data_IF_755362634913
#
_entry.id   IF_755362634913
#
_cell.length_a   1.000
_cell.length_b   1.000
_cell.length_c   1.000
_cell.angle_alpha   90.00
_cell.angle_beta   90.00
_cell.angle_gamma   90.00
#
_symmetry.space_group_name_H-M   'P 1'
#
loop_
_entity.id
_entity.type
_entity.pdbx_description
1 polymer ?
#
# COMPACT_ATOMS: atom_id res chain seq x y z
N UNK A 1 -2.26 18.99 1.43
CA UNK A 1 -2.22 19.18 0.32
C UNK A 1 -3.60 18.55 0.03
N UNK A 2 -4.58 19.27 -1.38
CA UNK A 2 -5.34 18.00 -2.39
C UNK A 2 -4.70 16.54 -2.56
N UNK A 3 -5.58 16.01 -2.41
CA UNK A 3 -4.95 14.56 -2.94
C UNK A 3 -4.78 14.05 -4.21
N UNK A 4 -4.80 14.71 -5.26
CA UNK A 4 -4.64 14.82 -6.54
C UNK A 4 -3.02 15.17 -6.62
N UNK A 5 -2.10 16.08 -5.99
CA UNK A 5 -0.97 15.79 -6.15
C UNK A 5 0.19 14.76 -5.99
N UNK A 6 -0.38 13.99 -5.36
CA UNK A 6 0.46 12.95 -4.70
C UNK A 6 1.23 12.20 -5.70
N UNK A 7 0.18 11.73 -6.33
CA UNK A 7 1.10 10.34 -7.23
C UNK A 7 1.67 11.36 -8.44
N UNK A 8 1.39 12.77 -9.00
CA UNK A 8 2.53 13.42 -10.15
C UNK A 8 3.31 13.69 -9.58
N UNK A 9 3.85 13.93 -8.35
CA UNK A 9 5.21 14.57 -7.71
C UNK A 9 6.18 13.49 -7.19
N UNK A 10 5.83 12.00 -7.32
CA UNK A 10 6.17 11.23 -6.88
C UNK A 10 6.74 10.58 -8.57
N UNK A 11 5.90 10.62 -9.21
CA UNK A 11 6.41 9.94 -10.97
C UNK A 11 7.45 10.90 -11.35
N UNK A 12 7.23 12.39 -11.15
CA UNK A 12 8.32 13.23 -11.55
C UNK A 12 9.45 13.04 -10.72
N UNK A 13 9.68 12.76 -9.32
CA UNK A 13 11.27 12.50 -8.35
C UNK A 13 11.76 11.40 -8.75
N UNK A 14 10.48 10.43 -9.94
CA UNK A 14 11.33 9.22 -10.08
C UNK A 14 11.98 8.88 -11.31
N UNK A 15 11.48 9.90 -11.75
CA UNK A 15 12.13 10.74 -13.58
C UNK A 15 13.03 11.42 -13.35
N UNK A 16 13.76 11.70 -14.76
CA UNK A 16 14.62 12.85 -15.01
C UNK A 16 14.93 14.04 -15.15
N UNK A 17 13.11 14.22 -15.24
CA UNK A 17 12.33 15.97 -15.14
C UNK A 17 13.37 17.05 -14.38
N UNK A 18 13.60 16.52 -13.18
CA UNK A 18 14.55 17.43 -12.57
C UNK A 18 15.73 17.94 -12.98
N UNK A 19 17.00 17.04 -14.09
CA UNK A 19 17.66 17.68 -14.46
C UNK A 19 17.46 18.87 -15.74
N UNK A 20 16.32 18.81 -15.96
CA UNK A 20 16.04 20.12 -17.21
C UNK A 20 15.14 20.95 -16.69
N UNK A 21 14.01 20.45 -15.67
CA UNK A 21 13.46 21.41 -15.03
C UNK A 21 12.92 21.96 -13.78
N UNK A 22 13.01 22.95 -12.93
CA UNK A 22 13.36 23.89 -11.74
C UNK A 22 12.05 24.14 -11.18
N UNK A 23 11.34 24.46 -10.15
CA UNK A 23 10.04 24.66 -9.17
C UNK A 23 9.45 26.13 -9.77
N UNK A 24 10.28 27.11 -10.03
CA UNK A 24 10.26 28.34 -9.62
C UNK A 24 11.33 29.15 -10.66
N UNK A 25 12.45 28.26 -11.34
CA UNK A 25 13.52 29.10 -12.03
C UNK A 25 13.52 28.23 -13.05
N UNK A 26 13.46 29.34 -14.13
CA UNK A 26 14.46 28.56 -15.60
C UNK A 26 15.74 27.88 -15.48
N UNK A 27 15.54 26.45 -16.29
CA UNK A 27 16.96 25.92 -16.49
C UNK A 27 17.04 25.80 -18.04
N UNK A 28 17.30 24.20 -18.39
CA UNK A 28 17.65 23.88 -19.94
C UNK A 28 15.86 23.80 -20.47
N UNK A 29 15.18 23.85 -19.38
CA UNK A 29 13.25 24.01 -19.44
C UNK A 29 12.62 24.70 -18.58
N UNK A 30 11.91 25.44 -18.96
CA UNK A 30 11.02 26.28 -18.22
C UNK A 30 10.90 25.50 -16.97
N UNK A 31 10.33 26.43 -16.03
CA UNK A 31 10.14 26.76 -14.43
C UNK A 31 8.71 25.85 -14.12
N UNK A 32 8.26 24.90 -13.66
CA UNK A 32 6.83 24.35 -13.65
C UNK A 32 5.85 25.54 -13.28
N UNK A 33 6.50 26.52 -12.58
CA UNK A 33 5.27 27.72 -12.14
C UNK A 33 5.19 28.27 -13.28
N UNK A 34 5.89 28.33 -14.35
CA UNK A 34 5.78 29.05 -15.58
C UNK A 34 4.69 28.35 -16.53
N UNK A 35 5.19 27.04 -16.67
CA UNK A 35 4.34 26.16 -17.06
C UNK A 35 2.91 26.04 -16.57
N UNK A 36 2.52 25.88 -15.32
CA UNK A 36 1.28 25.81 -15.05
C UNK A 36 0.78 27.40 -14.82
N UNK A 37 1.15 28.60 -14.40
CA UNK A 37 1.00 29.77 -14.72
C UNK A 37 0.39 30.08 -16.60
N UNK A 38 0.99 29.18 -17.11
CA UNK A 38 0.48 29.40 -18.72
C UNK A 38 -0.57 28.49 -19.03
N UNK A 39 -0.55 27.65 -18.10
CA UNK A 39 -2.03 26.45 -19.19
C UNK A 39 -2.70 25.86 -18.38
N UNK A 40 -2.81 26.56 -16.95
CA UNK A 40 -3.74 26.25 -16.13
C UNK A 40 -5.05 26.48 -15.83
N UNK A 41 -6.26 26.04 -15.86
CA UNK A 41 -7.49 26.82 -16.26
C UNK A 41 -7.75 26.63 -17.58
N UNK A 42 -6.98 26.19 -18.48
CA UNK A 42 -7.17 26.27 -20.20
C UNK A 42 -7.76 24.98 -20.56
N UNK A 43 -9.12 24.64 -21.37
CA UNK A 43 -9.52 23.40 -21.23
C UNK A 43 -8.54 22.53 -22.54
N UNK A 44 -8.49 21.47 -21.98
CA UNK A 44 -7.82 20.17 -23.00
C UNK A 44 -6.01 20.58 -22.61
N UNK A 45 -6.01 21.98 -21.51
CA UNK A 45 -4.12 21.51 -20.85
C UNK A 45 -4.05 20.73 -20.41
N UNK A 46 -3.89 19.88 -19.72
CA UNK A 46 -4.12 18.37 -18.80
C UNK A 46 -3.43 17.31 -20.19
N UNK A 47 -4.30 17.53 -21.04
CA UNK A 47 -4.28 16.06 -22.36
C UNK A 47 -3.11 16.52 -23.13
N UNK A 48 -3.08 18.33 -23.44
CA UNK A 48 -1.97 18.76 -24.51
C UNK A 48 -0.38 18.79 -24.31
N UNK A 49 -0.34 19.42 -22.22
CA UNK A 49 0.72 19.21 -21.47
C UNK A 49 1.45 17.12 -21.69
N UNK A 50 0.53 16.76 -21.37
CA UNK A 50 0.93 14.85 -21.41
C UNK A 50 1.23 14.49 -22.78
N UNK A 51 0.45 14.95 -23.67
CA UNK A 51 1.24 14.70 -24.71
C UNK A 51 2.53 15.06 -24.97
N UNK A 52 2.99 16.77 -24.51
CA UNK A 52 4.15 16.97 -24.71
C UNK A 52 5.46 16.14 -23.85
N UNK A 53 5.00 15.87 -22.37
CA UNK A 53 6.05 14.84 -21.99
C UNK A 53 6.48 13.70 -22.62
N UNK A 54 5.16 12.82 -23.13
CA UNK A 54 5.65 11.42 -23.94
C UNK A 54 5.84 11.97 -25.22
N UNK A 55 5.60 12.77 -25.52
CA UNK A 55 6.31 13.13 -27.41
C UNK A 55 7.90 13.75 -27.75
N UNK A 56 7.80 14.60 -26.12
CA UNK A 56 8.72 15.61 -26.31
C UNK A 56 7.99 17.11 -27.43
N UNK A 57 9.32 17.73 -27.19
CA UNK A 57 8.61 19.15 -28.26
C UNK A 57 9.97 20.35 -28.10
N UNK A 58 9.85 21.55 -28.86
CA UNK A 58 10.65 22.16 -28.91
C UNK A 58 9.50 24.28 -29.44
N UNK A 59 10.06 24.87 -29.39
CA UNK A 59 9.49 26.23 -30.07
C UNK A 59 8.54 27.22 -28.61
N UNK A 60 8.22 26.52 -27.47
CA UNK A 60 7.05 27.40 -27.18
C UNK A 60 8.01 28.31 -26.09
N UNK A 61 8.94 27.44 -25.56
CA UNK A 61 10.11 27.97 -24.12
C UNK A 61 11.59 28.53 -24.84
N UNK A 62 11.66 28.48 -25.90
CA UNK A 62 12.78 28.55 -26.24
C UNK A 62 13.24 27.37 -27.86
N UNK A 63 14.39 27.12 -27.85
CA UNK A 63 15.15 26.49 -28.87
C UNK A 63 15.02 25.32 -28.77
N UNK A 64 15.59 25.03 -27.21
CA UNK A 64 16.11 23.70 -26.20
C UNK A 64 14.65 22.78 -26.53
N UNK A 65 14.67 21.65 -26.56
CA UNK A 65 14.16 20.48 -27.24
C UNK A 65 14.14 19.75 -25.87
N UNK A 66 12.51 19.65 -25.20
CA UNK A 66 12.33 18.37 -24.65
C UNK A 66 12.55 16.84 -25.07
N UNK A 67 13.58 16.22 -24.83
CA UNK A 67 13.46 14.79 -24.62
C UNK A 67 11.70 14.09 -24.61
N UNK A 68 11.64 12.92 -25.45
CA UNK A 68 10.07 12.11 -25.44
C UNK A 68 10.38 11.30 -24.66
N UNK A 69 9.58 11.11 -23.49
CA UNK A 69 9.42 9.92 -22.67
C UNK A 69 8.27 8.81 -22.83
N UNK A 70 8.36 8.42 -23.60
CA UNK A 70 7.09 7.19 -24.60
C UNK A 70 6.47 6.08 -23.41
N UNK A 71 7.73 5.95 -22.21
CA UNK A 71 7.92 5.26 -21.52
C UNK A 71 6.44 5.11 -20.30
N UNK A 72 6.15 6.79 -20.30
CA UNK A 72 5.51 7.54 -19.33
C UNK A 72 3.85 6.66 -19.98
N UNK A 73 3.23 6.73 -19.20
CA UNK A 73 1.77 6.20 -19.55
C UNK A 73 0.87 7.83 -19.52
N UNK A 74 -0.38 7.45 -20.58
CA UNK A 74 -1.16 8.59 -20.26
C UNK A 74 -1.66 9.55 -19.40
N UNK A 75 -2.22 8.31 -18.59
CA UNK A 75 -2.55 8.83 -16.80
C UNK A 75 -1.29 9.17 -16.31
N UNK A 76 -0.37 8.52 -16.71
CA UNK A 76 0.97 9.00 -15.39
C UNK A 76 1.19 10.41 -15.53
N UNK A 77 1.48 10.61 -17.06
CA UNK A 77 1.81 12.47 -17.45
C UNK A 77 0.39 12.95 -17.17
N UNK A 78 -0.62 12.90 -17.31
CA UNK A 78 -1.90 13.58 -16.88
C UNK A 78 -1.59 13.97 -14.98
N UNK A 79 -1.19 13.10 -13.98
CA UNK A 79 -1.28 13.39 -12.96
C UNK A 79 0.26 14.08 -12.36
N UNK A 80 1.03 13.68 -13.26
CA UNK A 80 2.54 15.21 -13.59
C UNK A 80 1.99 16.42 -13.92
N UNK A 81 1.30 16.67 -14.52
CA UNK A 81 1.05 17.62 -15.40
C UNK A 81 -0.18 18.51 -14.15
N UNK A 82 -1.05 17.68 -13.30
CA UNK A 82 -1.95 18.31 -12.32
C UNK A 82 -1.20 18.50 -11.04
N UNK A 83 0.05 18.17 -10.79
CA UNK A 83 1.11 18.58 -9.63
C UNK A 83 1.93 19.43 -10.43
N UNK A 84 1.78 20.10 -11.85
CA UNK A 84 2.53 21.48 -11.75
C UNK A 84 1.51 22.49 -12.08
N UNK A 85 0.39 21.83 -12.13
CA UNK A 85 -0.79 22.84 -11.67
C UNK A 85 -0.93 23.46 -10.29
N UNK A 86 -0.80 21.98 -9.74
CA UNK A 86 -0.98 22.60 -7.85
C UNK A 86 0.21 23.13 -7.20
N UNK A 87 1.51 23.86 -8.22
CA UNK A 87 2.43 24.61 -7.58
C UNK A 87 2.07 26.07 -7.52
N UNK A 88 1.14 26.49 -8.10
CA UNK A 88 0.42 27.68 -8.80
C UNK A 88 -0.67 27.93 -7.29
N UNK A 89 -1.04 27.05 -6.96
CA UNK A 89 -2.21 27.32 -5.35
C UNK A 89 -1.15 27.96 -4.24
N UNK A 90 -0.97 28.63 -3.99
CA UNK A 90 -0.82 29.57 -2.74
C UNK A 90 -1.71 29.45 -1.77
N UNK A 91 -2.12 28.21 -1.27
CA UNK A 91 -2.61 27.90 -0.17
C UNK A 91 -1.58 27.67 0.48
N UNK A 92 -1.20 28.79 1.40
CA UNK A 92 -0.36 28.98 2.54
C UNK A 92 -0.80 27.52 3.40
N UNK A 93 0.03 26.23 3.29
CA UNK A 93 -0.14 25.65 4.02
C UNK A 93 0.69 26.15 5.00
N UNK A 94 -0.61 26.36 6.20
CA UNK A 94 -0.09 26.68 7.61
C UNK A 94 0.89 25.55 8.08
N UNK A 95 1.92 25.66 8.63
CA UNK A 95 2.81 25.14 9.03
C UNK A 95 2.28 24.68 10.20
N UNK A 96 2.00 23.18 10.28
CA UNK A 96 1.83 21.86 11.14
C UNK A 96 2.58 22.22 12.07
N UNK A 97 2.37 21.68 13.44
CA UNK A 97 3.12 21.34 14.58
C UNK A 97 3.79 20.30 14.48
N UNK A 98 5.11 20.14 14.64
CA UNK A 98 6.26 19.12 14.79
C UNK A 98 5.30 17.62 14.68
N UNK A 99 4.75 17.38 15.55
CA UNK A 99 3.96 16.33 15.61
C UNK A 99 2.46 16.33 15.76
N UNK A 100 1.58 15.56 15.42
CA UNK A 100 0.25 15.35 15.11
C UNK A 100 -0.32 14.51 14.66
N UNK A 101 -1.82 14.37 14.83
CA UNK A 101 -2.54 12.82 14.69
C UNK A 101 -3.23 13.45 12.97
N UNK A 102 -2.97 11.93 12.00
CA UNK A 102 -4.08 12.71 11.37
C UNK A 102 -5.35 10.86 10.93
N UNK A 103 -6.46 11.03 10.39
CA UNK A 103 -7.59 9.68 10.38
C UNK A 103 -7.22 9.88 8.90
N UNK A 104 -7.05 9.03 8.35
CA UNK A 104 -7.42 9.11 6.79
C UNK A 104 -9.07 8.90 6.86
N UNK A 105 -9.64 9.66 5.92
CA UNK A 105 -10.80 9.53 5.20
C UNK A 105 -11.05 7.44 4.70
N UNK A 106 -12.74 7.47 5.26
CA UNK A 106 -12.92 5.89 5.04
C UNK A 106 -12.95 5.44 3.69
N UNK A 107 -11.79 5.27 3.17
CA UNK A 107 -11.94 4.31 1.81
C UNK A 107 -11.88 3.01 1.86
N UNK A 108 -12.66 2.30 1.22
CA UNK A 108 -12.78 0.76 1.25
C UNK A 108 -11.75 -0.28 0.45
N UNK A 109 -10.54 0.51 0.30
CA UNK A 109 -10.16 -0.31 -0.56
C UNK A 109 -8.77 0.37 -1.35
N UNK A 110 -7.97 0.18 -0.62
CA UNK A 110 -6.22 0.82 -0.91
C UNK A 110 -5.14 0.97 0.16
N UNK A 111 -3.80 1.14 -0.65
CA UNK A 111 -3.01 1.74 0.95
C UNK A 111 -2.62 2.68 0.81
N UNK A 112 -2.79 3.16 2.44
CA UNK A 112 -2.26 4.72 2.38
C UNK A 112 -1.39 5.20 2.51
N UNK A 113 -0.56 6.26 1.94
CA UNK A 113 0.67 6.73 2.44
C UNK A 113 0.86 8.06 2.92
N UNK A 114 1.12 8.06 4.37
CA UNK A 114 1.33 9.03 5.03
C UNK A 114 2.66 9.53 4.73
N UNK A 115 3.12 10.63 4.22
CA UNK A 115 3.74 11.69 3.82
C UNK A 115 4.18 12.52 4.64
N UNK A 116 5.17 13.27 4.86
CA UNK A 116 5.74 14.69 6.15
C UNK A 116 6.73 15.26 5.15
N UNK A 117 6.42 16.41 5.25
CA UNK A 117 7.16 17.34 4.64
C UNK A 117 7.95 18.43 5.75
N UNK A 118 9.22 18.52 6.03
CA UNK A 118 9.73 19.69 6.97
C UNK A 118 10.86 20.70 6.13
N UNK A 119 10.44 21.82 5.90
CA UNK A 119 11.11 22.80 5.87
C UNK A 119 12.22 23.31 6.94
N UNK A 120 13.10 23.72 6.98
CA UNK A 120 14.03 24.35 8.11
C UNK A 120 13.57 25.99 7.76
N UNK A 121 14.46 26.53 8.96
CA UNK A 121 13.66 28.37 8.85
C UNK A 121 15.09 28.59 7.77
N UNK A 122 15.32 29.13 7.05
CA UNK A 122 16.20 30.10 5.70
C UNK A 122 17.20 30.93 7.20
N UNK A 123 18.36 30.52 7.16
CA UNK A 123 19.64 31.47 7.97
C UNK A 123 20.29 32.57 6.77
N UNK A 124 20.02 33.89 6.71
CA UNK A 124 21.10 34.70 5.93
C UNK A 124 21.03 34.82 4.71
N UNK A 125 21.82 33.98 3.98
CA UNK A 125 21.96 34.01 2.47
C UNK A 125 21.71 32.39 1.91
N UNK A 126 21.67 31.39 3.03
CA UNK A 126 21.75 30.14 2.98
C UNK A 126 20.02 30.01 2.58
N UNK A 127 19.41 29.37 1.49
CA UNK A 127 18.24 29.22 2.09
C UNK A 127 17.88 27.54 2.65
N UNK A 128 16.32 27.61 2.52
CA UNK A 128 16.07 26.61 3.64
C UNK A 128 15.93 25.42 2.78
N UNK A 129 16.45 24.18 3.44
CA UNK A 129 16.78 22.96 3.24
C UNK A 129 14.95 21.97 3.57
N UNK A 130 14.67 21.52 2.79
CA UNK A 130 13.38 20.92 2.80
C UNK A 130 13.73 19.24 3.17
N UNK A 131 12.95 18.55 3.76
CA UNK A 131 13.40 16.99 3.82
C UNK A 131 11.78 16.84 3.26
N UNK A 132 11.67 14.99 3.31
CA UNK A 132 10.24 14.25 3.12
C UNK A 132 10.57 13.26 3.60
N UNK A 133 9.83 12.56 4.70
CA UNK A 133 9.50 11.28 4.95
C UNK A 133 8.21 10.49 4.42
N UNK A 134 8.17 9.22 4.18
CA UNK A 134 6.83 8.68 3.94
C UNK A 134 6.54 7.38 4.42
N UNK A 135 5.20 7.26 4.91
CA UNK A 135 4.97 5.79 5.48
C UNK A 135 3.78 5.05 4.65
N UNK A 136 4.12 3.91 4.15
CA UNK A 136 2.76 3.43 3.31
C UNK A 136 2.30 2.55 4.66
N UNK A 137 1.21 2.81 5.15
CA UNK A 137 0.20 2.06 5.79
C UNK A 137 -0.51 0.89 5.34
N UNK A 138 -0.18 -0.27 5.88
CA UNK A 138 -0.72 -1.74 5.19
C UNK A 138 -2.06 -1.83 5.42
N UNK A 139 -2.87 -2.07 4.08
CA UNK A 139 -4.12 -2.76 4.48
C UNK A 139 -4.56 -3.78 5.78
N UNK A 140 -5.44 -3.66 6.30
CA UNK A 140 -5.86 -4.51 7.35
C UNK A 140 -5.87 -5.80 7.55
N UNK A 141 -5.53 -6.23 6.06
CA UNK A 141 -5.97 -7.42 5.54
C UNK A 141 -4.26 -8.31 5.62
N UNK A 142 -4.01 -9.14 5.85
CA UNK A 142 -3.15 -10.39 5.38
C UNK A 142 -3.20 -11.38 4.66
N UNK A 143 -2.90 -11.43 3.46
CA UNK A 143 -3.50 -12.58 2.65
C UNK A 143 -1.96 -13.81 2.29
N UNK A 144 -2.38 -14.46 1.97
CA UNK A 144 -1.95 -15.81 1.82
C UNK A 144 -1.02 -15.08 0.91
N UNK A 145 -1.01 -14.40 -0.38
CA UNK A 145 0.06 -14.48 -1.14
C UNK A 145 0.59 -13.54 -0.88
N UNK A 146 0.67 -12.55 0.06
CA UNK A 146 1.30 -11.46 1.15
C UNK A 146 2.42 -11.73 1.93
N UNK A 147 2.12 -13.07 2.66
CA UNK A 147 3.06 -13.64 3.25
C UNK A 147 4.89 -13.41 2.88
N UNK A 148 5.70 -13.21 3.90
CA UNK A 148 7.09 -13.05 3.50
C UNK A 148 7.53 -14.36 4.02
N UNK A 149 7.12 -15.39 4.54
CA UNK A 149 7.58 -16.62 4.65
C UNK A 149 6.14 -17.64 4.54
N UNK A 150 6.30 -18.48 4.16
CA UNK A 150 5.29 -19.95 3.94
C UNK A 150 6.43 -20.98 4.35
N UNK A 151 5.89 -21.99 5.03
CA UNK A 151 6.49 -23.40 6.08
C UNK A 151 5.41 -24.59 5.49
N UNK A 152 5.43 -25.73 5.40
CA UNK A 152 4.71 -26.49 5.07
C UNK A 152 3.58 -26.14 4.49
N UNK A 153 3.52 -25.33 3.35
CA UNK A 153 2.22 -25.35 2.41
C UNK A 153 3.02 -24.25 1.10
N UNK A 154 2.06 -23.96 0.19
CA UNK A 154 2.39 -23.36 -1.17
C UNK A 154 1.70 -22.16 -1.17
N UNK A 155 2.16 -21.03 -1.86
CA UNK A 155 1.30 -19.70 -2.32
C UNK A 155 0.34 -20.67 -3.77
N UNK A 156 -0.87 -20.30 -4.00
CA UNK A 156 -1.37 -20.75 -4.67
C UNK A 156 -2.33 -19.76 -5.42
N UNK A 157 -3.47 -19.91 -6.16
CA UNK A 157 -4.16 -19.33 -6.85
C UNK A 157 -5.16 -19.94 -7.76
N UNK A 158 -6.39 -19.82 -7.15
CA UNK A 158 -7.64 -20.88 -8.27
C UNK A 158 -8.92 -19.84 -8.61
N UNK A 159 -9.46 -19.51 -9.97
CA UNK A 159 -10.55 -19.14 -9.74
C UNK A 159 -10.66 -18.01 -9.18
N UNK A 160 -9.95 -16.91 -8.93
CA UNK A 160 -10.19 -15.89 -8.32
C UNK A 160 -9.99 -15.86 -6.72
N UNK A 161 -9.60 -17.08 -6.36
CA UNK A 161 -9.23 -17.54 -4.93
C UNK A 161 -7.41 -17.39 -4.80
N UNK A 162 -7.38 -16.74 -3.57
CA UNK A 162 -5.74 -16.51 -3.23
C UNK A 162 -5.44 -17.31 -2.29
N UNK A 163 -5.02 -18.15 -1.83
CA UNK A 163 -5.12 -19.04 -0.78
C UNK A 163 -3.96 -19.55 -0.84
N UNK A 164 -3.00 -20.41 0.69
CA UNK A 164 -2.23 -21.07 0.51
C UNK A 164 -2.80 -22.65 0.13
N UNK A 165 -1.87 -23.40 -0.66
CA UNK A 165 -2.48 -24.91 -0.48
C UNK A 165 -1.85 -25.95 0.21
N UNK A 166 -1.70 -27.19 0.29
CA UNK A 166 -1.01 -28.11 0.74
C UNK A 166 -0.45 -28.04 2.32
N UNK A 167 -1.60 -27.11 2.94
CA UNK A 167 -1.60 -26.46 4.45
C UNK A 167 -1.39 -27.89 5.30
N UNK A 168 0.02 -28.03 6.03
CA UNK A 168 -0.06 -29.24 6.99
C UNK A 168 0.38 -28.71 8.28
N UNK A 169 0.19 -29.49 9.46
CA UNK A 169 0.60 -29.54 10.31
C UNK A 169 1.71 -29.23 10.97
N UNK A 170 1.45 -27.93 11.84
CA UNK A 170 2.97 -27.38 11.89
C UNK A 170 3.37 -26.46 10.90
N UNK A 171 3.01 -26.20 10.24
CA UNK A 171 3.39 -25.55 9.09
C UNK A 171 2.55 -23.78 9.26
N UNK A 172 3.54 -23.05 8.79
CA UNK A 172 2.67 -21.38 9.27
C UNK A 172 3.13 -20.67 7.83
N UNK A 173 2.03 -19.48 8.27
CA UNK A 173 2.66 -18.17 7.50
C UNK A 173 3.72 -17.32 8.35
N UNK A 174 4.56 -16.63 7.71
CA UNK A 174 5.07 -14.99 8.25
C UNK A 174 4.29 -13.92 7.76
N UNK A 175 4.20 -13.25 9.13
CA UNK A 175 4.03 -11.47 8.15
C UNK A 175 4.93 -10.74 9.22
N UNK A 176 5.83 -10.32 8.87
CA UNK A 176 6.76 -8.80 8.61
C UNK A 176 6.14 -7.70 9.31
N UNK A 177 6.84 -7.25 10.33
CA UNK A 177 6.39 -5.51 10.81
C UNK A 177 4.78 -5.24 10.99
N UNK A 178 3.79 -6.19 11.54
CA UNK A 178 2.76 -6.10 12.13
C UNK A 178 2.43 -5.27 13.27
N UNK A 179 2.22 -3.95 13.22
CA UNK A 179 1.72 -3.40 14.38
C UNK A 179 0.16 -3.80 14.65
N UNK A 180 0.14 -4.62 16.48
CA UNK A 180 -0.63 -4.70 16.75
C UNK A 180 -1.77 -3.84 17.80
N UNK A 181 -1.19 -2.74 18.00
CA UNK A 181 -1.74 -1.25 18.76
C UNK A 181 -3.32 -0.86 18.87
N UNK A 182 -4.05 -1.27 19.48
CA UNK A 182 -5.22 -1.43 19.17
C UNK A 182 -6.27 -2.37 18.07
N UNK A 183 -5.40 -2.72 18.16
CA UNK A 183 -6.47 -4.11 17.56
C UNK A 183 -7.38 -5.10 18.01
N UNK A 184 -8.18 -4.79 18.22
CA UNK A 184 -9.57 -5.33 18.74
C UNK A 184 -10.05 -6.74 18.41
N UNK A 185 -10.39 -7.02 16.97
CA UNK A 185 -10.85 -8.09 16.59
C UNK A 185 -9.91 -8.48 15.70
N UNK A 186 -9.55 -10.08 15.31
CA UNK A 186 -9.16 -10.95 13.99
C UNK A 186 -9.91 -11.48 13.16
N UNK A 187 -10.14 -11.83 12.56
CA UNK A 187 -10.92 -12.43 11.67
C UNK A 187 -10.06 -13.98 10.72
N UNK A 188 -9.79 -14.76 10.68
CA UNK A 188 -9.36 -15.79 10.22
C UNK A 188 -10.06 -16.55 8.88
N UNK A 189 -10.22 -16.71 7.71
CA UNK A 189 -10.67 -16.71 6.49
C UNK A 189 -10.01 -17.82 5.85
N UNK A 190 -10.70 -19.12 5.80
CA UNK A 190 -10.38 -19.98 5.19
C UNK A 190 -10.96 -21.18 4.41
N UNK A 191 -10.76 -21.61 2.93
CA UNK A 191 -11.08 -22.52 2.09
C UNK A 191 -11.16 -24.14 2.58
N UNK A 192 -12.18 -24.86 2.96
CA UNK A 192 -12.03 -26.12 2.96
C UNK A 192 -13.00 -26.78 1.44
N UNK A 193 -11.51 -27.52 0.68
CA UNK A 193 -11.77 -28.23 -0.86
C UNK A 193 -12.15 -29.78 -0.24
N UNK A 194 -13.18 -30.15 -0.89
CA UNK A 194 -13.77 -31.27 -0.26
C UNK A 194 -13.22 -32.23 0.96
N UNK A 195 -12.38 -33.36 0.78
CA UNK A 195 -11.97 -34.05 2.28
C UNK A 195 -10.74 -33.00 2.71
N UNK A 196 -10.66 -32.26 2.56
CA UNK A 196 -9.72 -32.09 3.71
C UNK A 196 -10.02 -31.77 5.03
N UNK A 197 -9.05 -31.89 6.15
CA UNK A 197 -8.97 -32.25 7.23
C UNK A 197 -9.55 -31.04 8.34
N UNK A 198 -9.89 -30.40 8.04
CA UNK A 198 -9.72 -29.14 8.84
C UNK A 198 -8.65 -29.24 10.45
N UNK A 199 -9.05 -28.22 10.65
CA UNK A 199 -7.89 -27.68 11.78
C UNK A 199 -8.34 -26.37 12.34
N UNK A 200 -7.32 -25.66 13.29
CA UNK A 200 -7.05 -25.03 13.78
C UNK A 200 -6.19 -23.55 13.16
N UNK A 201 -5.95 -22.75 13.40
CA UNK A 201 -4.65 -21.40 13.19
C UNK A 201 -4.59 -21.19 14.81
N UNK A 202 -2.97 -20.84 14.88
CA UNK A 202 -2.76 -20.14 16.27
C UNK A 202 -2.38 -18.96 15.68
N UNK A 203 -2.36 -18.07 16.14
CA UNK A 203 -1.53 -16.40 16.48
C UNK A 203 -0.15 -16.27 17.26
N UNK A 204 0.72 -16.36 16.46
CA UNK A 204 2.24 -16.37 17.42
C UNK A 204 3.20 -15.65 17.19
N UNK A 205 3.71 -15.04 17.87
CA UNK A 205 4.90 -13.61 18.03
C UNK A 205 6.16 -13.94 17.48
N UNK A 206 6.86 -13.66 16.75
CA UNK A 206 8.22 -13.29 16.97
C UNK A 206 9.11 -14.28 16.72
N UNK A 207 8.21 -16.01 16.95
CA UNK A 207 8.89 -17.02 16.46
C UNK A 207 7.46 -18.05 16.00
N UNK A 208 8.42 -18.94 15.47
CA UNK A 208 6.99 -20.13 15.07
C UNK A 208 6.11 -20.75 16.33
N UNK A 209 7.12 -20.61 17.05
CA UNK A 209 7.25 -21.45 18.53
C UNK A 209 6.90 -20.19 19.21
N UNK A 210 7.04 -19.37 19.73
CA UNK A 210 6.68 -18.04 19.84
C UNK A 210 5.08 -17.85 20.57
N UNK A 211 5.24 -16.76 21.55
CA UNK A 211 4.13 -16.84 22.55
C UNK A 211 2.73 -16.59 21.02
N UNK A 212 1.80 -17.56 21.68
CA UNK A 212 0.24 -17.73 21.48
C UNK A 212 -0.76 -16.44 21.76
N UNK A 213 -1.16 -15.62 20.67
CA UNK A 213 -1.81 -14.74 21.10
C UNK A 213 -3.08 -14.78 21.01
N UNK A 214 -3.37 -15.81 20.07
CA UNK A 214 -4.89 -15.82 19.79
C UNK A 214 -4.87 -17.83 19.42
N UNK A 215 -6.52 -18.03 18.71
CA UNK A 215 -6.46 -19.09 18.73
C UNK A 215 -8.07 -19.21 17.65
N UNK A 216 -7.94 -19.63 16.37
CA UNK A 216 -9.69 -20.20 16.36
C UNK A 216 -9.52 -21.66 15.58
N UNK A 217 -10.09 -22.62 16.28
CA UNK A 217 -10.83 -23.97 15.27
C UNK A 217 -12.27 -23.13 14.35
N UNK A 218 -12.25 -24.01 13.60
CA UNK A 218 -12.83 -24.09 12.20
C UNK A 218 -13.95 -24.91 12.37
N UNK A 219 -13.66 -25.67 13.11
CA UNK A 219 -14.99 -26.90 13.20
C UNK A 219 -16.38 -26.27 13.23
N UNK A 220 -16.44 -25.69 13.95
CA UNK A 220 -17.79 -25.34 14.65
C UNK A 220 -18.28 -23.45 13.77
N UNK A 221 -17.19 -23.02 13.18
CA UNK A 221 -17.38 -21.87 12.45
C UNK A 221 -18.82 -21.97 11.15
N UNK A 222 -19.04 -20.62 11.00
CA UNK A 222 -20.35 -20.78 9.92
C UNK A 222 -19.67 -21.20 8.63
N UNK A 223 -19.91 -21.50 7.71
CA UNK A 223 -19.61 -21.26 6.37
C UNK A 223 -20.59 -21.09 5.16
N UNK A 224 -19.84 -20.22 4.03
CA UNK A 224 -20.73 -20.04 2.85
C UNK A 224 -20.40 -20.78 1.68
N UNK A 225 -20.77 -21.98 0.94
CA UNK A 225 -20.72 -22.80 -0.09
C UNK A 225 -20.79 -22.29 -1.07
N UNK A 226 -19.51 -21.13 -1.53
CA UNK A 226 -20.25 -20.83 -3.50
C UNK A 226 -20.28 -21.57 -4.19
N UNK A 227 -19.47 -22.85 -4.07
CA UNK A 227 -20.11 -23.89 -5.07
C UNK A 227 -19.89 -25.03 -4.50
N UNK A 228 -20.43 -26.41 -4.74
CA UNK A 228 -20.25 -27.44 -4.39
C UNK A 228 -18.87 -28.13 -4.08
N UNK A 229 -18.70 -28.49 -2.47
CA UNK A 229 -17.59 -28.92 -2.22
C UNK A 229 -16.51 -28.04 -1.63
N UNK A 230 -16.84 -26.72 -1.76
CA UNK A 230 -15.70 -25.17 -1.61
C UNK A 230 -16.61 -25.31 -0.34
N UNK A 231 -16.20 -25.19 0.68
CA UNK A 231 -16.29 -24.61 1.70
C UNK A 231 -15.84 -23.08 2.13
N UNK A 232 -16.09 -21.55 2.39
CA UNK A 232 -15.62 -20.48 2.69
C UNK A 232 -15.54 -20.84 4.30
N UNK A 233 -14.71 -20.66 5.23
CA UNK A 233 -15.39 -21.01 6.20
C UNK A 233 -14.50 -19.70 7.38
N UNK A 234 -15.10 -18.44 7.74
CA UNK A 234 -14.74 -17.28 8.68
C UNK A 234 -14.71 -17.19 9.87
N UNK A 235 -13.81 -17.36 10.58
CA UNK A 235 -13.92 -17.59 12.21
C UNK A 235 -13.29 -16.30 13.11
N UNK A 236 -13.50 -15.65 13.78
CA UNK A 236 -12.80 -14.65 14.99
C UNK A 236 -12.20 -15.39 15.71
N UNK A 237 -10.68 -15.00 15.88
CA UNK A 237 -9.61 -15.46 16.79
C UNK A 237 -9.69 -14.40 17.77
N UNK A 238 -9.86 -15.63 19.08
CA UNK A 238 -9.77 -15.04 20.48
C UNK A 238 -8.49 -14.31 20.90
N UNK A 239 -8.41 -12.93 20.73
CA UNK A 239 -6.98 -12.51 20.99
C UNK A 239 -6.64 -12.10 22.39
N UNK A 240 -5.63 -12.36 22.90
CA UNK A 240 -4.94 -11.53 23.59
C UNK A 240 -4.52 -9.94 23.63
N UNK A 241 -4.66 -9.17 24.44
CA UNK A 241 -3.80 -8.09 24.06
C UNK A 241 -2.91 -7.80 23.82
N UNK A 242 -2.26 -7.55 22.76
CA UNK A 242 -1.04 -7.03 22.62
C UNK A 242 -0.91 -5.86 21.78
N UNK A 243 0.18 -4.90 21.98
CA UNK A 243 0.82 -3.94 21.51
C UNK A 243 1.72 -4.25 20.92
N UNK A 244 2.04 -3.33 19.80
CA UNK A 244 3.36 -2.84 19.45
C UNK A 244 3.70 -3.50 18.54
N UNK A 245 4.88 -3.37 17.62
CA UNK A 245 5.45 -4.18 15.86
C UNK A 245 5.79 -5.76 15.76
N UNK A 246 5.47 -6.77 15.62
CA UNK A 246 5.71 -7.81 15.31
C UNK A 246 5.98 -8.48 14.12
N UNK A 247 6.94 -9.70 14.24
CA UNK A 247 6.61 -10.88 13.51
C UNK A 247 5.30 -11.22 14.04
N UNK A 248 4.45 -11.42 12.70
CA UNK A 248 3.22 -12.70 13.58
C UNK A 248 3.03 -13.48 12.50
N UNK A 249 3.19 -14.92 13.36
CA UNK A 249 3.17 -15.93 12.60
C UNK A 249 1.82 -16.38 12.41
N UNK A 250 1.00 -16.74 11.58
CA UNK A 250 -0.35 -17.70 11.25
C UNK A 250 -0.08 -19.56 11.38
N UNK A 251 -0.11 -19.95 12.44
CA UNK A 251 0.37 -21.78 12.61
C UNK A 251 -1.01 -22.56 12.33
N UNK A 252 -0.71 -23.16 11.44
CA UNK A 252 -1.46 -24.27 11.13
C UNK A 252 -0.94 -25.71 12.34
N UNK A 253 -2.74 -25.92 13.16
CA UNK A 253 -2.82 -26.92 13.77
C UNK A 253 -3.40 -28.20 13.92
N UNK A 254 -3.08 -29.01 13.29
CA UNK A 254 -3.86 -29.89 13.18
C UNK A 254 -3.12 -31.69 13.74
N UNK A 255 -2.90 -31.88 14.61
CA UNK A 255 -1.92 -33.25 15.03
C UNK A 255 -2.32 -34.63 14.70
N UNK A 256 -3.43 -34.53 14.52
CA UNK A 256 -4.25 -36.07 14.52
C UNK A 256 -4.82 -36.33 13.18
N UNK A 257 -3.92 -35.95 11.93
CA UNK A 257 -4.30 -36.02 10.54
C UNK A 257 -3.25 -36.43 9.99
N UNK A 258 -1.84 -36.58 10.38
CA UNK A 258 -0.99 -37.13 9.70
C UNK A 258 -0.28 -36.06 8.21
N UNK A 259 -0.11 -36.23 6.97
CA UNK A 259 0.51 -35.46 5.93
C UNK A 259 -0.93 -35.08 5.18
N UNK A 260 -1.94 -35.31 5.73
CA UNK A 260 -3.58 -34.85 5.23
C UNK A 260 -3.66 -33.04 5.12
N UNK A 261 -4.13 -32.36 4.22
CA UNK A 261 -3.87 -31.33 3.99
C UNK A 261 -4.91 -30.58 4.85
N UNK A 262 -5.11 -29.48 5.72
CA UNK A 262 -5.63 -29.23 6.78
C UNK A 262 -7.22 -28.26 6.04
N UNK A 263 -6.42 -27.37 5.36
CA UNK A 263 -7.69 -26.31 4.52
C UNK A 263 -6.54 -25.74 3.94
N UNK A 264 -7.35 -24.73 3.04
CA UNK A 264 -7.03 -23.81 2.08
C UNK A 264 -6.52 -22.42 3.01
N UNK A 265 -5.57 -22.05 3.38
CA UNK A 265 -5.60 -20.64 4.42
C UNK A 265 -5.45 -19.77 3.48
N UNK A 266 -6.94 -18.61 2.99
CA UNK A 266 -7.14 -17.08 2.48
C UNK A 266 -6.08 -15.71 3.11
N UNK A 267 -6.87 -15.46 4.34
CA UNK A 267 -6.26 -14.50 5.13
C UNK A 267 -6.44 -14.31 6.10
N UNK A 268 -5.90 -13.46 7.40
CA UNK A 268 -6.50 -12.57 8.57
C UNK A 268 -7.49 -11.12 7.90
N UNK A 269 -7.98 -10.92 8.80
CA UNK A 269 -7.99 -9.50 8.85
C UNK A 269 -8.75 -9.01 10.14
N UNK A 270 -7.45 -7.76 10.22
CA UNK A 270 -7.52 -7.11 11.54
C UNK A 270 -8.28 -6.06 11.63
N UNK A 271 -8.87 -5.80 13.00
CA UNK A 271 -9.63 -4.59 13.02
C UNK A 271 -9.85 -4.10 14.44
N UNK A 272 -9.68 -2.75 14.33
CA UNK A 272 -10.27 -1.94 15.53
C UNK A 272 -11.19 -1.14 16.22
N UNK A 273 -11.86 -2.12 15.63
CA UNK A 273 -13.88 -1.66 15.94
C UNK A 273 -14.23 -2.71 16.85
#
# INVERSE_FOLDING_TARGET
>A
MPTADLPGKVLMDESDCKSCHLIDKKSAGPAYLDVANKYKGQRGSSDYLAAKIIKGGAGVWGTTEMAAHPQISVDDAKKMVDYIFSLTNKKSSTSLPLSGNVTPEARQVGAYVLKASYADKAVDNVPSLSGTGSVVLRAPMLRADQADEVSKAVKASNQGFIYLDQVKNGGYALYNNIDLTGVKTVMATVTKFGDAAGGSVELRLDAPDGKVIGTTDFSKADHRSPYPGVDVITSPVALTPTEGVHKLYVVFVNPGVGDKTLFFFQQLTLTNK
#
